data_IF_464865344302
#
_entry.id   IF_464865344302
#
_cell.length_a   1.000
_cell.length_b   1.000
_cell.length_c   1.000
_cell.angle_alpha   90.00
_cell.angle_beta   90.00
_cell.angle_gamma   90.00
#
_symmetry.space_group_name_H-M   'P 1'
#
loop_
_entity.id
_entity.type
_entity.pdbx_description
1 polymer ?
#
# COMPACT_ATOMS: atom_id res chain seq x y z
N UNK A 1 -14.67 29.27 -17.37
CA UNK A 1 -14.10 28.48 -18.26
C UNK A 1 -13.79 27.44 -17.38
N UNK A 2 -15.40 26.27 -17.17
CA UNK A 2 -15.42 24.65 -17.00
C UNK A 2 -14.57 23.95 -17.54
N UNK A 3 -13.39 23.43 -16.74
CA UNK A 3 -13.08 22.26 -17.07
C UNK A 3 -13.50 20.71 -17.58
N UNK A 4 -13.69 20.03 -18.61
CA UNK A 4 -14.34 18.71 -18.40
C UNK A 4 -13.87 18.29 -17.46
N UNK A 5 -15.11 17.56 -16.95
CA UNK A 5 -14.15 16.17 -15.61
C UNK A 5 -13.29 15.40 -16.12
N UNK A 6 -12.22 15.22 -15.30
CA UNK A 6 -11.21 14.29 -15.65
C UNK A 6 -11.61 13.15 -15.40
N UNK A 7 -11.00 11.62 -15.99
CA UNK A 7 -11.50 10.00 -16.36
C UNK A 7 -11.61 10.14 -14.55
N UNK A 8 -10.43 10.45 -13.67
CA UNK A 8 -10.51 10.07 -11.93
C UNK A 8 -11.70 10.43 -11.45
N UNK A 9 -12.36 11.97 -12.23
CA UNK A 9 -13.18 12.94 -11.57
C UNK A 9 -14.45 11.92 -11.98
N UNK A 10 -14.51 10.95 -13.01
CA UNK A 10 -15.84 10.16 -12.88
C UNK A 10 -16.24 8.87 -12.47
N UNK A 11 -15.05 8.45 -12.13
CA UNK A 11 -15.08 7.33 -11.32
C UNK A 11 -15.77 7.32 -9.88
N UNK A 12 -16.37 6.35 -9.38
CA UNK A 12 -17.37 6.43 -8.09
C UNK A 12 -16.03 6.55 -6.49
N UNK A 13 -16.63 7.22 -5.77
CA UNK A 13 -15.69 7.09 -4.87
C UNK A 13 -15.12 6.16 -4.67
N UNK A 14 -14.13 5.80 -3.95
CA UNK A 14 -12.96 4.75 -3.28
C UNK A 14 -13.80 4.68 -2.01
N UNK A 15 -14.24 5.40 -0.89
CA UNK A 15 -15.41 5.11 0.32
C UNK A 15 -16.52 5.89 0.24
N UNK A 16 -17.59 5.34 0.05
CA UNK A 16 -18.87 6.19 0.09
C UNK A 16 -18.78 6.04 1.59
N UNK A 17 -19.93 6.89 1.99
CA UNK A 17 -20.74 6.97 3.29
C UNK A 17 -21.44 5.66 3.99
N UNK A 18 -21.81 4.92 2.81
CA UNK A 18 -22.40 3.65 3.34
C UNK A 18 -21.51 2.49 3.53
N UNK A 19 -20.54 3.04 2.73
CA UNK A 19 -19.30 1.42 2.76
C UNK A 19 -18.67 1.84 4.15
N UNK A 20 -18.52 2.98 4.47
CA UNK A 20 -17.63 3.30 5.78
C UNK A 20 -18.67 2.80 7.06
N UNK A 21 -20.22 3.19 6.80
CA UNK A 21 -21.41 2.99 7.76
C UNK A 21 -21.07 0.97 8.26
N UNK A 22 -21.12 0.38 7.02
CA UNK A 22 -21.37 -0.57 6.90
C UNK A 22 -20.45 -1.40 7.48
N UNK A 23 -19.20 -0.83 7.32
CA UNK A 23 -17.97 -1.47 8.87
C UNK A 23 -18.92 -1.80 10.08
N UNK A 24 -20.26 -1.01 10.15
CA UNK A 24 -20.40 -1.62 11.65
C UNK A 24 -21.01 -2.84 11.70
N UNK A 25 -21.78 -3.43 12.79
CA UNK A 25 -22.91 -4.26 12.97
C UNK A 25 -24.01 -4.25 12.23
N UNK A 26 -24.46 -3.07 12.75
CA UNK A 26 -25.75 -2.08 12.54
C UNK A 26 -25.32 -1.18 11.89
N UNK A 27 -25.89 -0.27 10.87
CA UNK A 27 -25.42 0.95 10.50
C UNK A 27 -25.95 2.16 10.80
N UNK A 28 -27.29 1.79 11.76
CA UNK A 28 -27.56 2.88 12.61
C UNK A 28 -27.02 3.07 14.15
N UNK A 29 -25.66 2.39 14.29
CA UNK A 29 -24.48 2.43 15.48
C UNK A 29 -24.26 4.10 15.70
N UNK A 30 -24.25 4.61 16.78
CA UNK A 30 -24.43 6.03 17.71
C UNK A 30 -22.80 5.95 16.81
N UNK A 31 -21.66 5.59 16.65
CA UNK A 31 -20.56 5.40 16.64
C UNK A 31 -20.48 5.43 15.03
N UNK A 32 -21.26 4.73 13.87
CA UNK A 32 -21.45 5.08 12.98
C UNK A 32 -21.44 6.30 12.52
N UNK A 33 -22.53 7.06 13.48
CA UNK A 33 -22.90 8.34 13.20
C UNK A 33 -22.23 8.99 13.50
N UNK A 34 -21.88 9.18 14.60
CA UNK A 34 -20.44 9.89 15.15
C UNK A 34 -19.16 10.13 14.26
N UNK A 35 -18.71 8.83 14.15
CA UNK A 35 -17.86 9.28 12.66
C UNK A 35 -17.97 9.87 11.61
N UNK A 36 -18.86 9.49 10.91
CA UNK A 36 -19.43 10.32 9.84
C UNK A 36 -19.23 11.92 10.04
N UNK A 37 -19.70 12.27 11.02
CA UNK A 37 -19.88 13.66 11.70
C UNK A 37 -18.50 13.94 12.01
N UNK A 38 -17.61 13.03 12.38
CA UNK A 38 -16.59 13.79 12.46
C UNK A 38 -15.59 13.93 11.17
N UNK A 39 -15.43 13.08 10.19
CA UNK A 39 -14.82 12.31 9.32
C UNK A 39 -15.20 13.17 8.15
N UNK A 40 -16.35 13.30 7.40
CA UNK A 40 -17.24 14.43 6.46
C UNK A 40 -16.74 15.81 6.89
N UNK A 41 -16.79 16.70 7.88
CA UNK A 41 -16.10 18.34 7.80
C UNK A 41 -14.55 17.97 7.62
N UNK A 42 -13.95 17.34 7.38
CA UNK A 42 -12.66 17.18 7.60
C UNK A 42 -12.60 16.31 5.86
N UNK A 43 -13.46 16.35 5.73
CA UNK A 43 -13.25 16.48 3.76
C UNK A 43 -12.72 14.69 3.52
N UNK A 44 -12.79 14.10 4.62
CA UNK A 44 -12.27 12.38 4.63
C UNK A 44 -12.96 11.82 3.80
N UNK A 45 -14.37 11.37 4.27
CA UNK A 45 -15.90 10.92 3.49
C UNK A 45 -16.67 12.34 2.45
N UNK A 46 -16.62 11.44 1.38
CA UNK A 46 -16.61 10.42 1.20
C UNK A 46 -15.25 10.62 0.43
N UNK A 47 -14.78 9.07 0.11
CA UNK A 47 -13.54 9.47 -0.27
C UNK A 47 -12.63 9.50 -1.57
N UNK A 48 -12.36 10.19 -2.35
CA UNK A 48 -12.23 9.77 -4.24
C UNK A 48 -10.99 10.32 -4.49
N UNK A 49 -10.82 9.94 -5.57
CA UNK A 49 -9.41 10.38 -6.00
C UNK A 49 -8.40 11.58 -6.15
N UNK A 50 -9.32 12.75 -6.34
CA UNK A 50 -9.28 14.22 -5.97
C UNK A 50 -9.00 14.68 -4.62
N UNK A 51 -9.29 13.84 -3.47
CA UNK A 51 -9.75 13.87 -2.04
C UNK A 51 -7.89 14.65 -1.54
N UNK A 52 -7.41 15.59 -1.31
CA UNK A 52 -6.49 16.41 -0.56
C UNK A 52 -6.22 15.19 1.17
N UNK A 53 -6.75 14.51 1.17
CA UNK A 53 -5.93 13.33 1.97
C UNK A 53 -5.69 12.01 1.69
N UNK A 54 -6.05 11.49 -0.05
CA UNK A 54 -6.19 10.52 -0.39
C UNK A 54 -4.48 9.88 -0.28
N UNK A 55 -3.75 10.87 -0.50
CA UNK A 55 -2.15 10.55 -0.27
C UNK A 55 -1.99 10.47 0.87
N UNK A 56 -1.85 10.92 2.05
CA UNK A 56 -1.72 10.35 3.41
C UNK A 56 -2.38 9.06 3.96
N UNK A 57 -3.57 8.75 3.49
CA UNK A 57 -4.64 7.54 3.52
C UNK A 57 -3.73 6.59 2.47
N UNK A 58 -3.25 6.90 1.80
CA UNK A 58 -2.49 5.68 0.97
C UNK A 58 -1.36 5.21 1.52
N UNK A 59 -0.88 6.28 2.30
CA UNK A 59 0.67 5.78 2.83
C UNK A 59 0.22 5.15 3.82
N UNK A 60 -0.70 5.35 4.81
CA UNK A 60 -1.12 4.66 6.02
C UNK A 60 -1.89 3.14 5.48
N UNK A 61 -2.60 3.00 4.29
CA UNK A 61 -2.91 2.19 3.41
C UNK A 61 -2.13 0.76 3.31
N UNK A 62 -1.09 1.48 2.59
CA UNK A 62 0.46 0.85 1.73
C UNK A 62 0.90 0.04 3.31
N UNK A 63 1.02 0.89 4.30
CA UNK A 63 1.93 0.20 5.46
C UNK A 63 1.40 -1.08 6.08
N UNK A 64 -0.34 -0.58 6.59
CA UNK A 64 -1.25 -1.79 6.87
C UNK A 64 -1.30 -2.87 6.24
N UNK A 65 -1.15 -2.92 4.69
CA UNK A 65 -1.45 -3.88 4.10
C UNK A 65 -0.08 -5.12 4.15
N UNK A 66 1.21 -4.32 3.72
CA UNK A 66 2.07 -4.69 3.50
C UNK A 66 3.19 -5.06 4.88
N UNK A 67 2.87 -4.60 5.69
CA UNK A 67 3.76 -4.24 7.24
C UNK A 67 3.04 -4.64 8.26
N UNK A 68 1.59 -4.00 8.36
CA UNK A 68 1.02 -3.94 9.40
C UNK A 68 -0.60 -4.95 9.06
N UNK A 69 -1.74 -4.71 9.98
CA UNK A 69 -2.96 -5.33 10.95
C UNK A 69 -3.69 -4.45 11.09
N UNK A 70 -5.24 -4.53 10.77
CA UNK A 70 -6.82 -3.51 11.65
C UNK A 70 -7.15 -5.09 12.67
N UNK A 71 -6.75 -4.33 13.54
CA UNK A 71 -6.60 -6.04 14.41
C UNK A 71 -7.97 -4.59 15.75
N UNK A 72 -8.99 -5.47 15.75
CA UNK A 72 -10.11 -4.97 16.68
C UNK A 72 -10.43 -3.38 16.13
N UNK A 73 -10.47 -3.18 15.09
CA UNK A 73 -10.75 -1.44 14.44
C UNK A 73 -8.95 -0.63 15.09
N UNK A 74 -8.01 -1.32 15.02
CA UNK A 74 -7.09 -0.57 15.40
C UNK A 74 -6.08 -0.97 14.20
N UNK A 75 -5.33 0.23 13.39
CA UNK A 75 -4.59 0.07 12.82
C UNK A 75 -3.20 -0.03 13.33
N UNK A 76 -2.58 -1.16 13.39
CA UNK A 76 -1.75 -1.35 13.94
C UNK A 76 -0.15 -1.50 12.55
N UNK A 77 1.04 -0.89 12.70
CA UNK A 77 2.53 -0.87 11.79
C UNK A 77 3.29 -1.13 12.23
N UNK A 78 3.72 -1.82 11.62
CA UNK A 78 4.92 -2.64 11.77
C UNK A 78 5.97 -1.69 10.82
N UNK A 79 6.99 -0.94 11.61
CA UNK A 79 8.07 -0.04 10.73
C UNK A 79 9.60 0.17 11.84
N UNK A 80 10.35 0.08 10.81
CA UNK A 80 11.82 0.61 11.62
C UNK A 80 11.94 1.90 12.38
N UNK A 81 12.79 2.00 13.58
CA UNK A 81 12.74 3.44 13.37
C UNK A 81 12.86 4.35 12.68
N UNK A 82 13.48 4.64 11.98
CA UNK A 82 14.00 5.29 11.06
C UNK A 82 13.17 5.47 9.72
N UNK A 83 11.52 4.84 9.80
CA UNK A 83 10.49 4.60 8.39
C UNK A 83 9.46 5.18 9.47
N UNK A 84 9.28 5.32 10.62
CA UNK A 84 8.14 6.14 11.31
C UNK A 84 7.87 7.49 11.40
N UNK A 85 8.58 8.18 10.79
CA UNK A 85 8.68 9.66 10.28
C UNK A 85 7.79 9.78 9.48
N UNK A 86 8.01 9.27 8.26
CA UNK A 86 6.84 9.27 7.09
C UNK A 86 5.45 8.84 7.47
N UNK A 87 5.28 8.26 8.84
CA UNK A 87 3.96 7.35 8.84
C UNK A 87 3.44 8.37 10.03
N UNK A 88 4.55 8.75 10.72
CA UNK A 88 4.17 9.53 11.86
C UNK A 88 3.66 11.13 11.05
N UNK A 89 4.29 11.85 9.75
CA UNK A 89 3.72 12.75 9.26
C UNK A 89 2.40 12.67 8.56
N UNK A 90 2.18 11.57 7.86
CA UNK A 90 1.10 11.07 7.12
C UNK A 90 -0.15 11.16 8.28
N UNK A 91 -0.41 10.67 8.90
CA UNK A 91 -1.05 10.62 10.11
C UNK A 91 -1.23 11.76 10.72
N UNK A 92 -0.62 12.66 11.39
CA UNK A 92 -0.62 14.27 11.63
C UNK A 92 -1.57 14.80 10.17
N UNK A 93 -1.06 14.92 9.18
CA UNK A 93 -1.40 15.34 8.07
C UNK A 93 -2.79 15.39 7.99
N UNK A 94 -3.64 14.12 8.79
CA UNK A 94 -5.18 13.51 8.91
C UNK A 94 -5.47 13.67 10.35
N UNK A 95 -4.98 14.62 11.47
CA UNK A 95 -4.90 14.83 12.84
C UNK A 95 -5.42 13.44 13.41
N UNK A 96 -4.89 12.26 12.79
CA UNK A 96 -4.87 10.72 13.84
C UNK A 96 -3.34 10.95 14.55
N UNK A 97 -3.64 10.43 15.69
CA UNK A 97 -2.97 9.98 17.31
C UNK A 97 -2.22 8.95 16.47
N UNK A 98 -1.23 8.96 16.59
CA UNK A 98 -0.38 7.25 16.56
C UNK A 98 0.12 7.22 17.70
N UNK A 99 0.58 6.07 18.43
CA UNK A 99 1.25 5.52 20.09
C UNK A 99 2.42 4.63 19.41
N UNK A 100 3.27 4.90 20.11
CA UNK A 100 4.12 3.33 20.22
C UNK A 100 3.45 3.01 20.53
N UNK A 101 3.82 1.66 20.15
CA UNK A 101 3.66 0.00 21.34
C UNK A 101 4.66 -0.86 21.37
N UNK A 102 6.00 -0.60 20.80
CA UNK A 102 7.07 -1.44 20.68
C UNK A 102 8.33 -0.11 19.92
N UNK A 103 9.22 -0.61 19.93
CA UNK A 103 10.32 0.23 19.26
C UNK A 103 9.80 -0.07 17.64
N UNK A 104 9.11 -0.97 17.04
CA UNK A 104 9.08 -1.46 15.62
C UNK A 104 7.79 -1.88 15.49
N UNK A 105 6.47 -0.77 16.16
CA UNK A 105 5.23 -1.16 16.23
C UNK A 105 4.89 0.18 16.94
N UNK A 106 3.58 0.84 15.78
CA UNK A 106 2.65 1.95 15.62
C UNK A 106 1.51 1.81 16.09
N UNK A 107 0.69 2.05 16.37
CA UNK A 107 -0.72 1.37 16.76
C UNK A 107 -1.81 3.15 16.19
N UNK A 108 -2.75 3.44 15.61
CA UNK A 108 -3.63 4.30 15.89
C UNK A 108 -4.11 4.88 17.34
N UNK A 109 -3.80 5.55 17.71
CA UNK A 109 -4.51 6.00 18.84
C UNK A 109 -5.99 7.07 19.00
N UNK A 110 -7.17 6.34 19.21
CA UNK A 110 -8.70 6.94 18.78
C UNK A 110 -9.10 6.59 17.47
N UNK A 111 -8.06 6.66 16.42
CA UNK A 111 -8.19 5.89 15.53
C UNK A 111 -9.33 5.09 14.28
N UNK A 112 -10.38 4.62 15.54
CA UNK A 112 -11.30 3.91 15.06
C UNK A 112 -11.68 4.02 13.71
N UNK A 113 -12.48 5.05 13.55
CA UNK A 113 -12.71 5.64 12.43
C UNK A 113 -12.05 5.92 11.16
N UNK A 114 -10.30 5.60 11.21
CA UNK A 114 -10.00 5.73 10.43
C UNK A 114 -9.62 4.23 9.86
N UNK A 115 -9.23 4.00 10.78
CA UNK A 115 -9.67 2.38 10.54
C UNK A 115 -10.09 1.45 10.07
N UNK A 116 -11.46 2.01 10.53
CA UNK A 116 -12.45 1.65 9.26
C UNK A 116 -12.74 2.31 7.98
N UNK A 117 -12.02 3.61 7.77
CA UNK A 117 -12.05 3.67 6.10
C UNK A 117 -11.10 2.87 5.70
N UNK A 118 -9.64 2.50 6.24
CA UNK A 118 -8.69 1.74 5.48
C UNK A 118 -9.69 0.62 5.58
N UNK A 119 -10.37 -0.45 6.03
CA UNK A 119 -11.11 -1.20 6.19
C UNK A 119 -11.88 -1.50 4.69
N UNK A 120 -12.64 -0.40 4.57
CA UNK A 120 -13.46 0.17 3.07
C UNK A 120 -12.50 -0.03 2.03
N UNK A 121 -11.54 0.26 1.80
CA UNK A 121 -10.28 1.08 0.85
C UNK A 121 -9.60 -0.68 0.43
N UNK A 122 -10.21 -1.94 1.23
CA UNK A 122 -10.22 -3.40 0.69
C UNK A 122 -8.80 -3.80 2.08
N UNK A 123 -8.56 -2.86 2.80
CA UNK A 123 -7.65 -3.64 3.90
C UNK A 123 -8.23 -4.84 4.97
N UNK A 124 -7.99 -5.84 4.62
CA UNK A 124 -8.48 -6.89 5.63
C UNK A 124 -7.80 -7.71 6.06
N UNK A 125 -6.53 -7.47 6.67
CA UNK A 125 -5.19 -8.14 6.72
C UNK A 125 -5.47 -9.06 8.55
N UNK A 126 -6.86 -8.70 9.11
CA UNK A 126 -6.50 -9.79 10.37
C UNK A 126 -8.17 -9.50 10.86
N UNK A 127 -8.58 -9.59 11.87
CA UNK A 127 -10.07 -9.58 12.65
C UNK A 127 -10.14 -8.40 12.21
N UNK A 128 -10.71 -7.67 11.83
CA UNK A 128 -11.46 -6.37 11.26
C UNK A 128 -12.68 -6.27 12.03
N UNK A 129 -13.43 -5.49 11.18
CA UNK A 129 -15.25 -5.53 12.10
C UNK A 129 -15.52 -6.44 11.48
N UNK A 130 -16.53 -6.81 12.85
CA UNK A 130 -17.48 -7.97 13.01
C UNK A 130 -18.30 -8.76 12.10
N UNK A 131 -18.64 -8.24 10.79
CA UNK A 131 -19.38 -8.76 9.57
C UNK A 131 -18.29 -9.67 8.80
N UNK A 132 -16.65 -9.30 8.76
CA UNK A 132 -15.46 -9.76 8.03
C UNK A 132 -14.87 -10.83 8.99
N UNK A 133 -15.49 -11.59 9.49
CA UNK A 133 -14.79 -12.23 10.50
C UNK A 133 -14.28 -13.93 10.04
N UNK A 134 -14.25 -14.50 8.83
CA UNK A 134 -14.41 -15.42 8.38
C UNK A 134 -13.21 -15.87 7.24
N UNK A 135 -12.01 -14.58 7.56
CA UNK A 135 -11.10 -14.85 6.42
C UNK A 135 -9.66 -14.82 7.11
N UNK A 136 -9.20 -15.58 7.96
CA UNK A 136 -7.97 -16.22 8.54
C UNK A 136 -6.90 -16.71 6.88
N UNK A 137 -7.95 -17.03 5.97
CA UNK A 137 -7.31 -17.71 4.85
C UNK A 137 -7.61 -16.72 3.42
N UNK A 138 -8.11 -15.37 3.49
CA UNK A 138 -8.18 -14.90 2.87
C UNK A 138 -7.00 -13.35 2.80
N UNK A 139 -6.58 -13.06 3.65
CA UNK A 139 -5.61 -12.04 3.86
C UNK A 139 -4.44 -11.83 2.77
N UNK A 140 -4.27 -10.68 2.46
CA UNK A 140 -3.45 -10.33 1.61
C UNK A 140 -3.31 -10.63 0.26
N UNK A 141 -4.32 -11.03 -0.31
CA UNK A 141 -4.36 -11.99 -1.45
C UNK A 141 -4.35 -11.75 -3.32
N UNK A 142 -4.79 -10.35 -2.98
CA UNK A 142 -4.37 -9.16 -3.90
C UNK A 142 -4.25 -7.97 -3.60
N UNK A 143 -3.62 -7.22 -4.43
CA UNK A 143 -2.99 -5.47 -4.18
C UNK A 143 -4.18 -5.07 -3.86
N UNK A 144 -4.69 -3.67 -3.34
CA UNK A 144 -5.50 -2.59 -3.23
C UNK A 144 -6.57 -2.74 -4.40
N UNK A 145 -7.82 -2.73 -4.52
CA UNK A 145 -8.51 -2.41 -5.59
C UNK A 145 -8.63 -1.21 -5.92
N UNK A 146 -8.34 -0.23 -5.53
CA UNK A 146 -7.77 1.41 -6.22
C UNK A 146 -6.09 1.12 -6.66
N UNK A 147 -5.52 0.58 -5.88
CA UNK A 147 -4.09 0.66 -6.54
C UNK A 147 -4.19 -0.07 -7.96
N UNK A 148 -4.79 -1.33 -7.87
CA UNK A 148 -4.72 -2.07 -8.99
C UNK A 148 -5.53 -1.36 -9.74
N UNK A 149 -6.52 -0.89 -10.27
CA UNK A 149 -7.28 -0.40 -10.73
C UNK A 149 -6.01 1.11 -11.64
N UNK A 150 -5.77 1.52 -10.75
CA UNK A 150 -4.84 2.55 -10.75
C UNK A 150 -3.50 2.00 -12.21
N UNK A 151 -3.22 1.09 -11.83
CA UNK A 151 -1.91 0.15 -12.28
C UNK A 151 -2.46 -0.39 -13.42
N UNK A 152 -3.65 -0.88 -13.75
CA UNK A 152 -3.80 -1.35 -15.26
C UNK A 152 -4.64 -0.22 -15.85
N UNK A 153 -4.91 0.96 -16.01
CA UNK A 153 -5.11 2.33 -16.32
C UNK A 153 -4.28 3.12 -16.66
N UNK A 154 -3.14 3.03 -16.03
CA UNK A 154 -1.86 3.60 -16.49
C UNK A 154 -1.24 4.05 -17.34
N UNK A 155 -1.25 3.10 -18.44
CA UNK A 155 -1.22 3.60 -20.38
C UNK A 155 -2.07 4.60 -20.51
N UNK A 156 -3.47 4.28 -20.48
CA UNK A 156 -4.74 5.59 -20.43
C UNK A 156 -4.29 6.86 -19.87
N UNK A 157 -3.83 6.77 -19.14
CA UNK A 157 -3.20 8.42 -18.68
C UNK A 157 -2.03 9.03 -19.38
N UNK A 158 -1.64 8.37 -20.26
CA UNK A 158 -0.75 9.28 -21.42
C UNK A 158 -1.30 10.22 -21.99
N UNK A 159 -3.11 9.60 -22.44
CA UNK A 159 -3.97 10.06 -23.17
C UNK A 159 -4.83 11.38 -22.68
N UNK A 160 -5.37 11.09 -21.08
CA UNK A 160 -5.92 11.89 -20.36
C UNK A 160 -5.09 12.78 -19.54
N UNK A 161 -5.91 14.10 -18.83
CA UNK A 161 -5.31 15.32 -18.47
C UNK A 161 -3.90 14.95 -17.51
N UNK A 162 -3.23 15.82 -17.20
CA UNK A 162 -2.12 15.61 -16.18
C UNK A 162 -2.40 15.48 -15.15
N UNK A 163 -3.43 16.67 -14.64
CA UNK A 163 -3.80 15.68 -13.70
C UNK A 163 -3.69 14.36 -12.54
N UNK A 164 -5.02 13.77 -13.91
CA UNK A 164 -5.19 12.61 -13.09
C UNK A 164 -3.66 11.56 -13.19
N UNK A 165 -2.68 11.98 -14.24
CA UNK A 165 -1.43 11.20 -14.23
C UNK A 165 -0.45 11.38 -13.17
N UNK A 166 -0.73 12.41 -12.37
CA UNK A 166 0.26 13.38 -11.68
C UNK A 166 -0.66 12.14 -10.18
N UNK A 167 -1.85 12.34 -10.11
CA UNK A 167 -2.27 11.78 -9.06
C UNK A 167 -1.85 9.81 -8.67
N UNK A 168 -1.96 9.50 -10.08
CA UNK A 168 -2.36 7.86 -10.18
C UNK A 168 -0.64 7.75 -10.16
N UNK A 169 0.48 8.72 -10.54
CA UNK A 169 1.65 8.39 -10.61
C UNK A 169 2.62 8.84 -8.71
N UNK A 170 2.23 9.32 -8.08
CA UNK A 170 1.72 9.76 -6.63
C UNK A 170 1.87 8.27 -6.13
N UNK A 171 0.71 8.35 -6.36
CA UNK A 171 -0.06 6.98 -5.25
C UNK A 171 0.78 5.55 -5.62
N UNK A 172 0.73 5.50 -6.90
CA UNK A 172 1.49 3.84 -6.78
C UNK A 172 2.74 4.06 -6.91
N UNK A 173 3.69 5.10 -6.95
CA UNK A 173 5.01 5.36 -6.68
C UNK A 173 5.17 5.50 -5.17
N UNK A 174 4.36 5.44 -4.29
CA UNK A 174 4.38 5.67 -2.73
C UNK A 174 3.85 4.13 -2.02
N UNK A 175 3.19 3.93 -3.31
CA UNK A 175 2.67 2.25 -2.89
C UNK A 175 3.96 1.24 -2.63
N UNK A 176 4.27 1.30 -3.80
CA UNK A 176 5.35 0.68 -4.48
C UNK A 176 7.01 0.74 -3.62
N UNK A 177 7.34 1.66 -3.35
CA UNK A 177 7.98 2.44 -2.19
C UNK A 177 7.84 1.87 -0.87
N UNK A 178 6.26 2.03 -0.35
CA UNK A 178 6.31 1.44 1.08
C UNK A 178 6.30 0.00 1.11
N UNK A 179 5.70 -0.65 -0.19
CA UNK A 179 5.95 -2.00 -0.50
C UNK A 179 7.60 -2.56 -0.26
N UNK A 180 8.28 -2.31 -0.89
CA UNK A 180 10.02 -2.17 -0.62
C UNK A 180 10.44 -2.30 0.27
N UNK A 181 9.91 -0.78 1.40
CA UNK A 181 10.77 -0.61 2.68
C UNK A 181 10.29 -1.58 3.76
N UNK A 182 8.78 -2.12 3.24
CA UNK A 182 8.50 -3.30 4.12
C UNK A 182 8.94 -4.63 4.33
N UNK A 183 9.26 -4.66 2.49
CA UNK A 183 9.36 -6.50 2.54
C UNK A 183 10.91 -6.50 2.27
N UNK A 184 11.95 -5.81 2.19
CA UNK A 184 13.35 -5.70 2.03
C UNK A 184 13.90 -5.67 3.32
N UNK A 185 12.84 -5.74 4.62
CA UNK A 185 13.65 -5.02 5.88
C UNK A 185 14.39 -6.44 6.23
N UNK A 186 14.20 -7.47 5.98
CA UNK A 186 14.46 -9.14 7.04
C UNK A 186 15.70 -9.57 7.45
N UNK A 187 16.34 -9.37 5.93
CA UNK A 187 17.77 -10.23 5.31
C UNK A 187 18.53 -9.11 4.67
N UNK A 188 19.91 -8.78 5.59
CA UNK A 188 21.18 -8.61 4.35
C UNK A 188 21.63 -8.80 3.34
N UNK A 189 21.25 -9.10 2.27
CA UNK A 189 21.56 -9.46 0.91
C UNK A 189 19.80 -10.29 0.51
N UNK A 190 18.94 -9.52 0.55
CA UNK A 190 17.67 -10.32 -0.20
C UNK A 190 17.31 -9.68 -1.25
N UNK A 191 17.86 -10.41 -2.63
CA UNK A 191 16.94 -10.32 -4.01
C UNK A 191 16.23 -10.30 -4.44
N UNK A 192 15.14 -10.58 -3.48
CA UNK A 192 13.94 -10.55 -3.70
C UNK A 192 12.87 -9.83 -2.72
N UNK A 193 11.51 -10.03 -3.52
CA UNK A 193 10.20 -9.54 -2.58
C UNK A 193 9.46 -10.32 -2.33
N UNK A 194 9.54 -10.68 -0.71
CA UNK A 194 8.48 -11.93 0.07
C UNK A 194 7.18 -11.22 0.09
N UNK A 195 6.10 -11.71 -0.55
CA UNK A 195 5.02 -10.98 -0.39
C UNK A 195 3.83 -12.03 0.51
N UNK A 196 3.43 -11.06 1.45
CA UNK A 196 2.96 -11.38 2.79
C UNK A 196 1.60 -12.13 1.97
N UNK A 197 1.27 -13.06 1.47
CA UNK A 197 0.23 -13.49 1.18
C UNK A 197 -0.07 -14.98 2.13
N UNK A 198 -1.13 -15.11 2.49
CA UNK A 198 -1.30 -16.24 3.36
C UNK A 198 -2.29 -17.22 1.74
N UNK A 199 -1.96 -17.89 0.80
CA UNK A 199 -2.64 -17.82 -0.19
C UNK A 199 -2.85 -19.85 0.13
N UNK A 200 -4.45 -19.70 -0.44
CA UNK A 200 -4.90 -21.16 -0.39
C UNK A 200 -4.28 -22.06 -1.48
N UNK A 201 -4.10 -21.53 -2.81
CA UNK A 201 -3.46 -21.95 -3.75
C UNK A 201 -2.14 -21.44 -4.48
N UNK A 202 -1.20 -21.81 -4.90
CA UNK A 202 -0.22 -21.63 -6.02
C UNK A 202 -0.29 -20.18 -7.05
N UNK A 203 -1.97 -20.83 -7.63
CA UNK A 203 -2.72 -19.66 -8.67
C UNK A 203 -2.99 -18.47 -7.86
N UNK A 204 -3.13 -18.29 -7.25
CA UNK A 204 -3.57 -16.90 -5.78
C UNK A 204 -2.44 -16.41 -5.82
N UNK A 205 -1.13 -17.48 -5.11
CA UNK A 205 -0.27 -16.69 -5.00
C UNK A 205 0.41 -15.48 -6.52
N UNK A 206 0.28 -16.61 -7.27
CA UNK A 206 0.89 -15.98 -8.34
C UNK A 206 0.42 -14.95 -9.19
N UNK A 207 -0.99 -14.99 -9.09
CA UNK A 207 -1.78 -13.80 -9.22
C UNK A 207 -1.59 -12.56 -8.73
N UNK A 208 -1.12 -12.72 -7.00
CA UNK A 208 -0.67 -11.57 -6.56
C UNK A 208 0.74 -10.83 -6.76
N UNK A 209 1.74 -11.97 -7.25
CA UNK A 209 2.78 -11.67 -7.52
C UNK A 209 2.68 -11.08 -8.93
N UNK A 210 1.94 -10.98 -10.05
CA UNK A 210 1.83 -10.80 -11.54
C UNK A 210 0.80 -9.38 -10.92
N UNK A 211 -0.41 -9.15 -9.81
CA UNK A 211 -0.63 -7.56 -9.94
C UNK A 211 0.12 -6.84 -9.15
N UNK A 212 2.11 -7.23 -8.06
CA UNK A 212 2.21 -6.66 -7.85
C UNK A 212 3.38 -5.82 -9.15
N UNK A 213 3.79 -7.09 -9.77
CA UNK A 213 4.43 -6.58 -11.04
C UNK A 213 4.13 -5.22 -11.99
N UNK A 214 2.75 -5.67 -12.04
CA UNK A 214 1.55 -4.61 -12.66
C UNK A 214 2.04 -3.37 -12.20
N UNK A 215 1.87 -3.61 -10.84
CA UNK A 215 2.14 -1.95 -10.37
C UNK A 215 3.35 -1.56 -10.47
N UNK A 216 4.44 -2.49 -9.85
CA UNK A 216 5.94 -1.89 -10.49
C UNK A 216 5.87 -1.28 -11.68
N UNK A 217 5.87 -2.08 -12.59
CA UNK A 217 5.77 -1.70 -14.54
C UNK A 217 4.83 -0.69 -14.83
N UNK A 218 3.92 -0.26 -14.09
CA UNK A 218 3.19 1.04 -14.59
C UNK A 218 3.79 2.65 -14.51
N UNK A 219 5.02 2.33 -12.82
CA UNK A 219 5.88 3.27 -12.43
C UNK A 219 7.17 3.57 -12.52
N UNK A 220 7.66 2.31 -12.86
CA UNK A 220 9.02 1.56 -13.01
C UNK A 220 9.04 0.44 -14.16
N UNK A 221 8.76 0.78 -15.05
CA UNK A 221 9.26 -0.02 -16.22
C UNK A 221 10.76 -0.99 -16.28
N UNK A 222 11.41 0.62 -16.26
CA UNK A 222 13.00 -0.14 -15.88
C UNK A 222 13.39 -1.04 -15.08
N UNK A 223 12.90 -1.17 -13.73
CA UNK A 223 12.84 -2.52 -12.86
C UNK A 223 12.97 -3.81 -13.62
N UNK A 224 12.39 -3.65 -14.46
CA UNK A 224 12.49 -5.16 -15.87
C UNK A 224 11.89 -6.10 -14.86
N UNK A 225 10.43 -5.81 -14.34
CA UNK A 225 10.07 -7.33 -13.51
C UNK A 225 9.13 -7.97 -14.32
N UNK A 226 9.17 -9.29 -14.74
CA UNK A 226 7.96 -9.58 -15.40
C UNK A 226 7.59 -11.34 -14.75
N UNK A 227 6.78 -11.61 -15.39
CA UNK A 227 6.20 -12.94 -14.20
C UNK A 227 7.50 -14.17 -14.31
N UNK A 228 8.13 -14.35 -15.55
CA UNK A 228 9.24 -15.19 -15.15
C UNK A 228 10.15 -15.02 -14.16
N UNK A 229 10.06 -14.33 -13.34
CA UNK A 229 10.87 -13.49 -12.16
C UNK A 229 9.94 -14.27 -10.78
N UNK A 230 8.79 -14.98 -10.83
CA UNK A 230 7.77 -14.94 -9.95
C UNK A 230 8.14 -16.42 -9.44
N UNK A 231 8.81 -17.10 -8.34
CA UNK A 231 9.07 -18.11 -7.68
C UNK A 231 7.92 -18.44 -6.49
N UNK A 232 8.16 -19.81 -5.94
CA UNK A 232 6.54 -19.61 -4.86
C UNK A 232 7.38 -20.60 -3.79
N UNK A 233 6.80 -20.44 -2.28
CA UNK A 233 7.20 -21.53 -1.96
C UNK A 233 6.37 -22.26 -0.79
N UNK A 234 6.08 -23.25 -0.55
CA UNK A 234 5.17 -23.54 0.59
C UNK A 234 5.12 -23.99 1.95
N UNK A 235 4.51 -23.17 2.88
CA UNK A 235 5.08 -23.25 4.14
C UNK A 235 4.30 -24.38 5.45
N UNK A 236 4.50 -25.43 5.13
CA UNK A 236 3.93 -26.47 5.60
C UNK A 236 3.32 -26.28 6.83
N UNK A 237 3.71 -25.74 8.00
CA UNK A 237 3.18 -26.00 9.11
C UNK A 237 1.89 -25.08 9.09
N UNK A 238 1.58 -24.11 8.32
CA UNK A 238 0.94 -23.06 7.96
C UNK A 238 -0.23 -23.25 7.09
N UNK A 239 -0.03 -24.12 6.17
CA UNK A 239 -0.82 -24.97 5.43
C UNK A 239 -1.19 -23.90 3.88
N UNK A 240 0.18 -23.26 3.72
CA UNK A 240 -0.08 -21.65 2.82
C UNK A 240 0.87 -21.73 1.87
N UNK A 241 0.62 -20.99 0.47
CA UNK A 241 1.45 -20.59 -0.20
C UNK A 241 1.68 -19.28 -0.12
N UNK A 242 3.01 -18.53 -0.50
CA UNK A 242 3.84 -17.54 -0.13
C UNK A 242 4.49 -17.44 -2.14
N UNK A 243 4.27 -16.23 -2.68
CA UNK A 243 4.59 -15.69 -3.54
C UNK A 243 5.99 -14.99 -3.52
N UNK A 244 6.86 -14.89 -4.15
CA UNK A 244 8.13 -14.59 -4.32
C UNK A 244 8.19 -13.74 -5.48
N UNK A 245 9.09 -12.68 -5.73
CA UNK A 245 9.08 -11.93 -6.86
C UNK A 245 10.89 -12.02 -6.59
N UNK A 246 11.27 -11.91 -7.83
CA UNK A 246 13.01 -12.28 -7.97
C UNK A 246 13.30 -10.95 -8.54
N UNK A 247 14.50 -10.19 -7.95
CA UNK A 247 14.59 -8.81 -8.21
C UNK A 247 16.48 -8.72 -8.43
N UNK A 248 16.48 -9.15 -9.76
CA UNK A 248 17.88 -9.72 -10.10
C UNK A 248 18.81 -7.86 -9.61
N UNK A 249 20.03 -7.91 -9.34
CA UNK A 249 20.63 -6.85 -8.69
C UNK A 249 20.89 -5.68 -10.00
N UNK A 250 21.19 -5.96 -11.03
CA UNK A 250 21.16 -5.19 -12.14
C UNK A 250 20.11 -4.48 -11.87
N UNK A 251 18.85 -5.13 -12.12
CA UNK A 251 17.82 -4.31 -12.54
C UNK A 251 17.72 -3.54 -11.40
N UNK A 252 17.85 -3.81 -10.31
CA UNK A 252 17.53 -3.08 -8.83
C UNK A 252 18.38 -1.68 -8.98
N UNK A 253 19.60 -2.05 -9.23
CA UNK A 253 20.96 -0.87 -9.37
C UNK A 253 20.08 0.13 -10.77
N UNK A 254 19.75 -0.26 -11.81
CA UNK A 254 19.13 0.32 -13.02
C UNK A 254 18.12 1.25 -12.52
N UNK A 255 16.72 0.60 -11.70
CA UNK A 255 15.94 1.27 -11.61
C UNK A 255 16.51 2.41 -10.44
N UNK A 256 17.22 1.78 -9.02
CA UNK A 256 17.81 2.93 -8.25
C UNK A 256 18.22 4.18 -8.98
N UNK A 257 19.16 4.04 -9.65
CA UNK A 257 19.22 5.54 -10.49
C UNK A 257 18.68 6.27 -11.44
N UNK A 258 17.67 5.50 -12.52
CA UNK A 258 17.17 5.89 -13.07
C UNK A 258 15.84 6.90 -12.35
N UNK A 259 15.41 5.66 -11.45
CA UNK A 259 13.91 6.70 -10.32
C UNK A 259 14.31 7.10 -9.15
N UNK A 260 15.82 7.55 -8.84
CA UNK A 260 16.10 8.36 -7.51
C UNK A 260 15.71 7.35 -6.28
N UNK A 261 15.64 6.00 -6.34
CA UNK A 261 15.62 5.38 -5.37
C UNK A 261 16.42 5.54 -4.41
N UNK A 262 17.59 5.95 -4.48
CA UNK A 262 18.34 5.99 -3.32
C UNK A 262 18.01 6.21 -2.03
N UNK A 263 17.02 6.94 -1.57
CA UNK A 263 16.27 6.82 -0.38
C UNK A 263 15.64 5.45 0.14
N UNK A 264 15.99 4.44 -0.56
CA UNK A 264 16.06 3.25 0.26
C UNK A 264 17.77 3.19 0.63
N UNK A 265 17.34 2.89 1.92
CA UNK A 265 18.17 2.35 3.06
C UNK A 265 18.06 1.11 3.27
N UNK A 266 17.92 0.33 2.22
CA UNK A 266 18.46 -1.39 3.01
C UNK A 266 19.50 -1.22 3.34
N UNK A 267 19.83 -1.77 4.58
CA UNK A 267 21.15 -1.95 5.37
C UNK A 267 22.95 -1.93 4.59
N UNK A 268 23.63 -0.98 4.85
CA UNK A 268 25.38 -0.58 4.61
C UNK A 268 25.50 -1.19 3.63
N UNK A 269 25.22 -2.79 2.57
CA UNK A 269 25.33 -3.01 1.32
C UNK A 269 24.64 -2.47 0.04
N UNK A 270 23.73 -2.11 0.72
CA UNK A 270 22.75 -0.92 -0.95
C UNK A 270 23.20 0.27 -1.12
N UNK A 271 23.54 0.64 0.57
CA UNK A 271 24.60 2.00 0.21
C UNK A 271 25.46 2.07 -0.32
N UNK A 272 26.54 0.99 -0.19
CA UNK A 272 27.47 0.94 -1.26
C UNK A 272 27.20 0.49 -2.92
N UNK A 273 26.22 -0.16 -3.39
CA UNK A 273 25.56 -0.11 -4.38
C UNK A 273 25.29 1.05 -4.83
N UNK A 274 24.60 1.87 -3.97
CA UNK A 274 24.08 3.33 -4.38
C UNK A 274 25.13 4.23 -4.67
N UNK A 275 26.33 3.82 -4.02
CA UNK A 275 27.46 5.05 -3.79
C UNK A 275 28.34 4.14 -5.69
N UNK A 276 27.93 3.16 -6.07
CA UNK A 276 28.78 2.11 -7.20
C UNK A 276 27.81 2.54 -8.47
N UNK A 277 26.55 2.93 -8.42
CA UNK A 277 25.71 3.39 -9.19
C UNK A 277 25.81 5.03 -9.63
N UNK A 278 26.38 5.81 -8.20
CA UNK A 278 26.56 7.07 -8.74
C UNK A 278 28.15 7.59 -9.36
N UNK A 279 29.11 6.15 -9.01
CA UNK A 279 30.35 6.65 -9.35
C UNK A 279 30.27 5.91 -10.71
N UNK A 280 28.96 5.32 -11.29
CA UNK A 280 29.25 4.98 -13.01
C UNK A 280 28.33 6.49 -13.31
N UNK A 281 27.59 7.18 -13.06
CA UNK A 281 27.10 8.75 -13.32
C UNK A 281 28.14 9.51 -13.67
N UNK A 282 29.33 9.21 -13.28
CA UNK A 282 30.33 10.43 -13.07
C UNK A 282 31.77 9.92 -14.68
N UNK A 283 31.72 8.94 -15.14
CA UNK A 283 32.25 8.35 -16.19
C UNK A 283 31.78 8.79 -17.28
#
# INVERSE_FOLDING_TARGET
>A
MHMPPTFLSQQPPLVTIDDFVNTYRDPNDYRARRGVAFLEPKGVLPLTYHNAHLPDLNILAAWLHWSGSIWRNEGRIHAQPEQKGNIKQAAENLDLKLRDKSPTELAFENGTWYARVLESMGIHNSQGSLKAQDTKAKHNIQVLPYIRFLAEHFSNYHVMHGEDRKIATKLLVDHCKILLLARFRKYRNQHYLDLPANAESEDIARRLAQQVIGMFNAVYPKMGLHPGLISHYYHKERGNHHPRIDLPEENLLAAMHHYGLFGFQPSSRYHSLGKKATGWARK
#
